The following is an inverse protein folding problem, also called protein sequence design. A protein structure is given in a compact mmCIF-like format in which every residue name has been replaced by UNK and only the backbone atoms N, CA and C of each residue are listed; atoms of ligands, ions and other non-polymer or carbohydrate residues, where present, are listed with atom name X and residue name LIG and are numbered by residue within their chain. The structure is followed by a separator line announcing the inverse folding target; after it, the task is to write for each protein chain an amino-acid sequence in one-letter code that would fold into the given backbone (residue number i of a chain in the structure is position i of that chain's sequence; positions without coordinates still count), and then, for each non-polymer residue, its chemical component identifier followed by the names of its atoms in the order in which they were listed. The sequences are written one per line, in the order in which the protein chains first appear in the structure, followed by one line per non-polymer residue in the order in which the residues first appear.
data_IF_827352673275
#
_entry.id   IF_827352673275
#
_cell.length_a   1.000
_cell.length_b   1.000
_cell.length_c   1.000
_cell.angle_alpha   90.00
_cell.angle_beta   90.00
_cell.angle_gamma   90.00
#
_symmetry.space_group_name_H-M   'P 1'
#
loop_
_entity.id
_entity.type
_entity.pdbx_description
1 polymer ?
#
# COMPACT_ATOMS: atom_id res chain seq x y z
N UNK A 1 9.69 -4.52 -17.47
CA UNK A 1 11.09 -4.36 -16.50
C UNK A 1 11.54 -5.91 -16.47
N UNK A 2 12.47 -6.52 -16.79
CA UNK A 2 13.04 -7.90 -16.64
C UNK A 2 13.89 -7.73 -15.61
N UNK A 3 12.90 -8.55 -14.69
CA UNK A 3 13.29 -9.20 -13.35
C UNK A 3 14.44 -10.24 -13.72
N UNK A 4 15.56 -10.08 -13.27
CA UNK A 4 16.57 -10.62 -13.38
C UNK A 4 16.64 -12.06 -13.71
N UNK A 5 17.29 -12.74 -14.71
CA UNK A 5 17.51 -14.55 -14.80
C UNK A 5 18.09 -15.15 -13.50
N UNK A 6 17.52 -16.58 -13.44
CA UNK A 6 18.32 -17.31 -12.50
C UNK A 6 18.86 -18.30 -12.95
N UNK A 7 20.05 -18.72 -12.20
CA UNK A 7 20.97 -19.81 -13.04
C UNK A 7 20.57 -20.79 -12.00
N UNK A 8 19.93 -21.88 -13.17
CA UNK A 8 19.68 -23.59 -12.16
C UNK A 8 20.36 -24.37 -13.10
N UNK A 9 20.02 -25.53 -12.36
CA UNK A 9 21.00 -26.90 -13.39
C UNK A 9 19.73 -27.45 -13.73
N UNK A 10 20.29 -27.45 -15.33
CA UNK A 10 19.44 -28.74 -16.11
C UNK A 10 19.73 -29.99 -15.70
N UNK A 11 18.63 -31.10 -16.51
CA UNK A 11 18.89 -32.58 -16.26
C UNK A 11 20.33 -33.35 -16.25
N UNK A 12 21.06 -32.62 -17.06
CA UNK A 12 22.58 -32.58 -17.51
C UNK A 12 23.12 -32.14 -16.94
N UNK A 13 23.33 -31.45 -16.05
CA UNK A 13 24.33 -31.13 -14.81
C UNK A 13 24.21 -29.59 -15.33
N UNK A 14 24.74 -28.91 -16.30
CA UNK A 14 24.51 -27.55 -16.31
C UNK A 14 23.63 -26.29 -15.77
N UNK A 15 24.60 -25.35 -15.77
CA UNK A 15 24.16 -24.47 -15.26
C UNK A 15 23.36 -23.71 -16.43
N UNK A 16 22.19 -23.30 -16.27
CA UNK A 16 21.31 -23.13 -17.15
C UNK A 16 20.68 -21.56 -16.83
N UNK A 17 20.54 -20.70 -17.35
CA UNK A 17 19.62 -19.20 -17.13
C UNK A 17 18.44 -19.61 -17.21
N UNK A 18 17.54 -19.39 -16.61
CA UNK A 18 15.81 -19.62 -16.51
C UNK A 18 15.12 -18.29 -16.60
N UNK A 19 13.96 -18.14 -16.68
CA UNK A 19 13.05 -16.97 -16.41
C UNK A 19 13.26 -16.92 -15.09
N UNK A 20 13.41 -16.31 -13.82
CA UNK A 20 13.09 -16.13 -12.17
C UNK A 20 11.44 -16.49 -12.38
N UNK A 21 10.61 -17.11 -12.17
CA UNK A 21 8.91 -17.22 -12.07
C UNK A 21 8.54 -15.86 -11.73
N UNK A 22 7.68 -15.58 -11.78
CA UNK A 22 6.84 -14.40 -10.91
C UNK A 22 6.36 -14.84 -9.77
N UNK A 23 6.18 -13.60 -9.32
CA UNK A 23 6.15 -13.86 -7.46
C UNK A 23 4.75 -14.89 -7.62
N UNK A 24 4.34 -15.53 -6.15
CA UNK A 24 3.51 -16.80 -6.27
C UNK A 24 2.33 -15.29 -5.87
N UNK A 25 0.84 -16.25 -6.01
CA UNK A 25 0.02 -15.66 -5.40
C UNK A 25 0.07 -15.20 -3.96
N UNK A 26 0.70 -15.65 -3.56
CA UNK A 26 0.92 -16.07 -1.59
C UNK A 26 1.93 -14.82 -1.24
N UNK A 27 2.84 -14.37 -1.90
CA UNK A 27 3.91 -13.35 -2.34
C UNK A 27 3.13 -12.07 -2.66
N UNK A 28 1.93 -11.92 -3.81
CA UNK A 28 1.78 -10.82 -3.79
C UNK A 28 0.65 -10.06 -3.23
N UNK A 29 -0.04 -11.41 -2.22
CA UNK A 29 -1.36 -10.99 -1.27
C UNK A 29 -0.23 -10.46 0.15
N UNK A 30 1.03 -11.28 0.43
CA UNK A 30 1.97 -10.01 1.08
C UNK A 30 2.01 -9.11 0.73
N UNK A 31 2.61 -8.51 -0.42
CA UNK A 31 2.75 -7.43 -1.08
C UNK A 31 1.95 -6.33 -0.93
N UNK A 32 0.54 -6.48 -1.07
CA UNK A 32 -0.72 -5.98 -1.32
C UNK A 32 -0.90 -5.62 0.38
N UNK A 33 -1.09 -6.53 1.07
CA UNK A 33 -0.88 -6.38 2.68
C UNK A 33 -0.30 -5.46 2.98
N UNK A 34 0.88 -5.59 3.06
CA UNK A 34 2.46 -4.96 3.08
C UNK A 34 2.10 -2.88 2.92
N UNK A 35 1.68 -2.92 1.77
CA UNK A 35 1.00 -1.85 1.17
C UNK A 35 0.19 -0.79 1.95
N UNK A 36 -0.88 -2.14 1.93
CA UNK A 36 -2.11 -1.67 2.80
C UNK A 36 -1.45 -0.63 4.57
N UNK A 37 -1.18 -1.79 4.76
CA UNK A 37 -0.35 -1.48 6.36
C UNK A 37 0.49 -0.17 6.20
N UNK A 38 1.50 0.03 5.14
CA UNK A 38 2.17 1.25 4.96
C UNK A 38 1.21 2.72 5.08
N UNK A 39 0.21 2.50 4.15
CA UNK A 39 -0.93 3.62 3.68
C UNK A 39 -1.18 3.91 5.12
N UNK A 40 -1.92 3.09 5.83
CA UNK A 40 -2.35 3.62 6.86
C UNK A 40 -1.34 3.67 7.98
N UNK A 41 -0.03 3.52 7.87
CA UNK A 41 0.79 4.12 9.06
C UNK A 41 1.27 5.19 8.46
N UNK A 42 1.38 5.83 7.45
CA UNK A 42 1.76 7.16 6.49
C UNK A 42 0.73 8.32 7.38
N UNK A 43 -0.62 7.87 7.49
CA UNK A 43 -1.39 8.93 7.56
C UNK A 43 -1.83 8.42 9.08
N UNK A 44 -1.44 7.86 9.92
CA UNK A 44 -1.69 7.47 11.40
C UNK A 44 -0.98 9.26 12.36
N UNK A 45 -0.10 9.24 12.35
CA UNK A 45 0.36 11.06 13.14
C UNK A 45 -0.53 11.57 12.49
N UNK A 46 -0.82 12.28 11.41
CA UNK A 46 -1.79 13.26 10.65
C UNK A 46 -2.93 12.92 11.67
N UNK A 47 -3.43 12.21 11.69
CA UNK A 47 -4.89 11.64 12.54
C UNK A 47 -4.93 11.86 13.51
N UNK A 48 -3.56 11.80 14.61
CA UNK A 48 -3.76 11.82 15.77
C UNK A 48 -3.39 13.28 16.33
N UNK A 49 -2.33 14.08 15.37
CA UNK A 49 -2.13 15.24 15.18
C UNK A 49 -3.56 16.26 15.30
N UNK A 50 -4.33 16.08 14.06
CA UNK A 50 -6.17 16.42 14.07
C UNK A 50 -6.39 16.40 15.44
N UNK A 51 -6.75 15.09 15.66
CA UNK A 51 -7.59 14.91 17.00
C UNK A 51 -7.18 16.02 18.40
N UNK A 52 -5.59 15.69 18.18
CA UNK A 52 -4.99 16.82 19.32
C UNK A 52 -5.29 17.95 19.27
N UNK A 53 -5.36 18.46 17.76
CA UNK A 53 -5.69 20.11 17.80
C UNK A 53 -6.32 20.62 17.52
N UNK A 54 -8.11 19.79 17.40
CA UNK A 54 -9.01 20.38 16.72
C UNK A 54 -9.83 21.15 18.18
N UNK A 55 -9.75 20.43 18.97
CA UNK A 55 -9.89 21.30 20.81
C UNK A 55 -9.24 22.39 20.60
N UNK A 56 -8.25 22.67 20.72
CA UNK A 56 -7.15 24.03 20.96
C UNK A 56 -6.42 24.69 19.61
N UNK A 57 -6.29 24.03 18.87
CA UNK A 57 -5.13 24.56 18.02
C UNK A 57 -5.64 24.89 16.50
N UNK A 58 -5.37 25.68 15.84
CA UNK A 58 -5.56 25.42 14.40
C UNK A 58 -5.26 24.47 13.79
N UNK A 59 -5.57 23.21 13.34
CA UNK A 59 -5.83 22.32 12.33
C UNK A 59 -4.76 22.30 10.79
N UNK A 60 -3.50 21.75 10.87
CA UNK A 60 -2.95 21.11 9.41
C UNK A 60 -4.27 20.89 8.73
N UNK A 61 -5.17 20.08 8.48
CA UNK A 61 -6.47 19.81 7.96
C UNK A 61 -7.76 20.48 8.28
N UNK A 62 -7.84 21.16 6.85
CA UNK A 62 -9.62 21.33 7.15
C UNK A 62 -10.15 19.76 7.91
N UNK A 63 -12.05 20.11 8.16
CA UNK A 63 -12.63 19.21 8.42
C UNK A 63 -12.71 18.71 7.79
N UNK A 64 -13.25 19.28 6.10
CA UNK A 64 -13.65 18.26 5.04
C UNK A 64 -12.58 16.99 4.48
N UNK A 65 -11.13 17.49 4.12
CA UNK A 65 -9.97 16.93 4.47
C UNK A 65 -9.83 15.82 5.25
N UNK A 66 -9.73 16.29 6.69
CA UNK A 66 -9.91 15.26 7.91
C UNK A 66 -11.08 14.04 7.29
N UNK A 67 -12.53 14.13 6.90
CA UNK A 67 -13.37 13.50 6.57
C UNK A 67 -13.21 12.90 5.31
N UNK A 68 -12.17 13.11 4.59
CA UNK A 68 -12.00 12.29 3.01
C UNK A 68 -10.67 11.15 3.58
N UNK A 69 -9.95 11.86 4.54
CA UNK A 69 -8.81 11.12 5.00
C UNK A 69 -9.42 9.79 5.59
N UNK A 70 -10.38 10.25 6.78
CA UNK A 70 -11.22 9.26 7.04
C UNK A 70 -12.16 7.79 6.27
N UNK A 71 -12.61 8.56 5.43
CA UNK A 71 -12.90 8.08 4.30
C UNK A 71 -12.17 6.60 3.56
N UNK A 72 -10.90 7.05 3.33
CA UNK A 72 -9.90 6.97 2.56
C UNK A 72 -9.46 5.28 3.57
N UNK A 73 -8.65 5.94 4.70
CA UNK A 73 -8.59 4.96 5.55
C UNK A 73 -9.38 3.79 5.72
N UNK A 74 -10.48 4.12 5.95
CA UNK A 74 -12.06 2.99 6.54
C UNK A 74 -11.48 1.50 4.82
N UNK A 75 -12.09 2.85 3.79
CA UNK A 75 -11.96 1.68 2.62
C UNK A 75 -10.45 0.52 2.28
N UNK A 76 -9.19 1.73 2.79
CA UNK A 76 -8.18 1.19 2.83
C UNK A 76 -7.98 -0.45 3.58
N UNK A 77 -8.95 -0.45 5.01
CA UNK A 77 -8.88 -1.26 6.16
C UNK A 77 -9.87 -2.54 5.57
N UNK A 78 -11.75 -2.00 5.19
CA UNK A 78 -12.11 -2.97 3.97
C UNK A 78 -11.43 -3.80 3.23
N UNK A 79 -10.80 -3.25 2.38
CA UNK A 79 -10.29 -3.46 1.57
C UNK A 79 -9.21 -5.13 1.94
N UNK A 80 -9.10 -6.19 1.02
CA UNK A 80 -9.84 -6.72 -0.32
C UNK A 80 -11.29 -6.73 -0.23
N UNK A 81 -11.99 -6.20 -0.32
CA UNK A 81 -13.66 -6.56 -0.31
C UNK A 81 -13.45 -8.50 -0.99
N UNK A 82 -13.18 -9.43 -0.52
CA UNK A 82 -13.75 -10.84 -1.34
C UNK A 82 -12.41 -11.35 -1.27
N UNK A 83 -11.63 -11.66 -0.76
CA UNK A 83 -10.38 -12.73 -0.19
C UNK A 83 -9.52 -13.25 -1.52
N UNK A 84 -10.32 -12.44 -2.97
CA UNK A 84 -9.32 -12.40 -3.96
C UNK A 84 -8.16 -11.65 -4.17
N UNK A 85 -6.93 -11.96 -4.62
CA UNK A 85 -5.79 -11.12 -4.57
C UNK A 85 -6.14 -9.89 -5.46
N UNK A 86 -5.82 -8.37 -4.46
CA UNK A 86 -6.13 -7.50 -5.26
C UNK A 86 -5.07 -7.13 -6.45
N UNK A 87 -5.36 -7.03 -7.57
CA UNK A 87 -5.05 -6.03 -8.48
C UNK A 87 -4.46 -4.84 -8.22
N UNK A 88 -3.48 -4.59 -8.35
CA UNK A 88 -2.39 -2.92 -7.73
C UNK A 88 -3.31 -2.01 -8.57
N UNK A 89 -4.45 -2.03 -9.47
CA UNK A 89 -4.98 -1.07 -10.42
C UNK A 89 -6.23 -0.85 -9.41
N UNK A 90 -6.63 -2.26 -8.52
CA UNK A 90 -8.20 -1.63 -7.84
C UNK A 90 -7.47 -1.20 -5.81
N UNK A 91 -6.45 -0.82 -6.46
CA UNK A 91 -6.18 -0.12 -4.67
C UNK A 91 -6.73 1.54 -4.64
N UNK A 92 -7.27 1.36 -3.23
CA UNK A 92 -8.35 2.67 -2.99
C UNK A 92 -7.08 3.94 -3.73
N UNK A 93 -7.65 4.81 -4.03
CA UNK A 93 -6.78 5.95 -4.60
C UNK A 93 -6.86 7.18 -3.35
N UNK A 94 -5.53 7.40 -3.18
CA UNK A 94 -5.05 8.57 -2.31
C UNK A 94 -5.89 9.69 -2.89
N UNK A 95 -6.39 10.28 -0.82
CA UNK A 95 -6.67 12.67 -1.78
C UNK A 95 -5.24 13.06 -2.76
N UNK A 96 -5.77 13.34 -3.51
CA UNK A 96 -3.96 14.46 -4.06
C UNK A 96 -3.24 14.95 -3.05
N UNK A 97 -4.31 15.51 -1.85
CA UNK A 97 -4.07 16.79 -1.22
C UNK A 97 -3.00 16.03 -0.08
N UNK A 98 -2.90 14.95 -0.18
CA UNK A 98 -2.67 13.84 0.99
C UNK A 98 -0.44 14.14 0.79
N UNK A 99 -0.88 14.04 -0.74
CA UNK A 99 1.05 13.66 -1.50
C UNK A 99 1.37 15.00 -0.70
N UNK A 100 0.95 16.35 -0.56
CA UNK A 100 1.67 17.41 -0.16
C UNK A 100 1.55 17.86 1.39
N UNK A 101 1.08 16.84 2.00
CA UNK A 101 1.49 17.54 3.41
C UNK A 101 3.02 16.86 3.91
N UNK A 102 3.03 17.87 5.14
CA UNK A 102 4.47 17.83 5.67
C UNK A 102 5.19 16.13 5.56
N UNK A 103 6.14 15.31 5.73
CA UNK A 103 6.25 14.00 6.17
C UNK A 103 7.30 14.32 7.43
#
# INVERSE_FOLDING_TARGET
MSMGKMIVMNDQGYPVLVDRPGPTPEELQGYERSWRNQQLKATDSVVDQYRDEVERWPTLLTPAQYLELQTYRRTLRIWPEGGELPLSEHRPAAPAWLASLPQ
#
